data_IF_816237572687
#
_entry.id   IF_816237572687
#
_cell.length_a   1.000
_cell.length_b   1.000
_cell.length_c   1.000
_cell.angle_alpha   90.00
_cell.angle_beta   90.00
_cell.angle_gamma   90.00
#
_symmetry.space_group_name_H-M   'P 1'
#
loop_
_entity.id
_entity.type
_entity.pdbx_description
1 polymer ?
#
# COMPACT_ATOMS: atom_id res chain seq x y z
N UNK A 1 6.02 22.02 24.30
CA UNK A 1 6.39 21.46 25.51
C UNK A 1 5.96 19.94 25.02
N UNK A 2 7.77 19.00 24.89
CA UNK A 2 7.59 17.29 24.59
C UNK A 2 7.07 16.70 25.54
N UNK A 3 5.55 16.37 24.79
CA UNK A 3 4.04 15.14 25.64
C UNK A 3 5.72 14.14 26.29
N UNK A 4 5.95 13.87 27.10
CA UNK A 4 7.11 13.13 27.89
C UNK A 4 6.07 11.71 28.26
N UNK A 5 5.70 11.01 27.38
CA UNK A 5 5.20 9.71 27.52
C UNK A 5 6.07 8.64 28.10
N UNK A 6 5.72 8.78 29.26
CA UNK A 6 6.20 7.59 29.96
C UNK A 6 6.59 6.43 29.39
N UNK A 7 7.86 5.65 29.85
CA UNK A 7 8.18 4.23 28.95
C UNK A 7 6.61 3.45 29.43
N UNK A 8 6.04 2.85 28.51
CA UNK A 8 4.62 1.42 28.63
C UNK A 8 5.35 0.91 29.80
N UNK A 9 4.45 0.31 31.34
CA UNK A 9 5.03 -0.68 31.69
C UNK A 9 5.16 -1.33 31.13
N UNK A 10 5.75 -2.55 32.24
CA UNK A 10 5.84 -3.79 31.45
C UNK A 10 4.72 -4.94 31.15
N UNK A 11 3.55 -4.47 31.72
CA UNK A 11 2.13 -5.05 31.40
C UNK A 11 1.85 -4.62 29.95
N UNK A 12 2.01 -3.06 29.34
CA UNK A 12 1.93 -2.60 28.52
C UNK A 12 2.78 -3.73 27.26
N UNK A 13 4.05 -3.63 27.40
CA UNK A 13 4.56 -4.75 26.16
C UNK A 13 4.69 -5.62 26.32
N UNK A 14 4.00 -6.47 27.30
CA UNK A 14 4.10 -7.61 27.31
C UNK A 14 2.50 -7.85 26.25
N UNK A 15 1.75 -7.19 26.30
CA UNK A 15 0.10 -7.21 25.74
C UNK A 15 0.49 -6.67 24.01
N UNK A 16 1.57 -5.48 24.12
CA UNK A 16 2.01 -5.43 22.31
C UNK A 16 2.94 -6.60 21.65
N UNK A 17 3.72 -7.12 22.70
CA UNK A 17 4.48 -8.65 21.94
C UNK A 17 3.60 -9.61 22.02
N UNK A 18 2.50 -9.66 22.54
CA UNK A 18 1.60 -10.63 22.29
C UNK A 18 0.86 -10.52 20.69
N UNK A 19 0.09 -8.90 21.01
CA UNK A 19 -0.73 -8.97 19.76
C UNK A 19 0.34 -8.71 18.53
N UNK A 20 1.68 -8.51 18.68
CA UNK A 20 2.07 -8.33 17.27
C UNK A 20 2.47 -9.87 16.53
N UNK A 21 2.85 -10.83 17.53
CA UNK A 21 3.16 -12.52 17.31
C UNK A 21 1.56 -12.80 16.79
N UNK A 22 0.66 -12.31 17.15
CA UNK A 22 -0.99 -13.46 17.24
C UNK A 22 -1.10 -12.35 15.65
N UNK A 23 -1.07 -11.08 15.61
CA UNK A 23 -0.78 -10.75 14.32
C UNK A 23 -0.31 -11.10 12.66
N UNK A 24 1.25 -11.33 13.25
CA UNK A 24 2.26 -12.01 12.70
C UNK A 24 1.76 -13.62 12.64
N UNK A 25 0.99 -13.98 12.81
CA UNK A 25 0.94 -15.73 12.72
C UNK A 25 -0.29 -15.16 11.82
N UNK A 26 -1.44 -14.76 12.26
CA UNK A 26 -2.57 -14.58 11.14
C UNK A 26 -2.62 -13.86 9.75
N UNK A 27 -1.22 -13.08 9.71
CA UNK A 27 -0.70 -13.08 8.28
C UNK A 27 -0.19 -13.54 7.35
N UNK A 28 0.86 -14.33 8.17
CA UNK A 28 1.26 -15.39 7.57
C UNK A 28 0.81 -16.57 6.77
N UNK A 29 -0.30 -16.96 7.71
CA UNK A 29 -1.65 -17.70 7.02
C UNK A 29 -2.23 -17.21 6.20
N UNK A 30 -2.54 -15.82 5.97
CA UNK A 30 -2.99 -15.54 4.89
C UNK A 30 -1.88 -14.92 3.64
N UNK A 31 -0.99 -14.26 3.64
CA UNK A 31 0.06 -14.80 2.84
C UNK A 31 0.30 -15.91 2.39
N UNK A 32 0.16 -17.00 2.78
CA UNK A 32 -0.09 -18.21 2.38
C UNK A 32 -1.03 -18.69 1.47
N UNK A 33 -2.00 -18.46 1.86
CA UNK A 33 -3.33 -18.51 1.22
C UNK A 33 -3.35 -17.89 -0.55
N UNK A 34 -3.06 -16.25 -0.01
CA UNK A 34 -2.97 -15.27 -1.31
C UNK A 34 -1.82 -15.76 -2.27
N UNK A 35 -0.50 -16.41 -1.88
CA UNK A 35 0.15 -17.22 -2.82
C UNK A 35 -0.34 -18.30 -3.94
N UNK A 36 -0.90 -19.13 -2.53
CA UNK A 36 -1.67 -20.45 -3.87
C UNK A 36 -2.65 -19.84 -4.54
N UNK A 37 -3.45 -18.99 -4.01
CA UNK A 37 -4.31 -18.49 -4.87
C UNK A 37 -3.57 -17.58 -6.38
N UNK A 38 -2.95 -16.96 -5.75
CA UNK A 38 -2.07 -16.62 -7.16
C UNK A 38 -1.35 -17.53 -8.11
N UNK A 39 -0.70 -18.34 -7.77
CA UNK A 39 -0.06 -19.08 -8.12
C UNK A 39 -1.92 -20.09 -9.18
N UNK A 40 -2.34 -20.21 -8.63
CA UNK A 40 -3.80 -21.36 -9.22
C UNK A 40 -4.34 -20.72 -10.52
N UNK A 41 -4.88 -18.59 -10.37
CA UNK A 41 -5.15 -18.02 -11.17
C UNK A 41 -3.86 -17.99 -12.41
N UNK A 42 -2.72 -17.63 -12.18
CA UNK A 42 -1.49 -17.68 -13.12
C UNK A 42 -0.97 -19.10 -14.13
N UNK A 43 -1.89 -20.22 -13.46
CA UNK A 43 -1.68 -21.31 -14.09
C UNK A 43 -2.87 -21.49 -14.72
N UNK A 44 -3.97 -20.84 -14.92
CA UNK A 44 -5.14 -20.99 -15.33
C UNK A 44 -5.99 -22.16 -14.53
N UNK A 45 -5.48 -22.85 -13.39
CA UNK A 45 -6.27 -23.22 -12.36
C UNK A 45 -7.68 -22.95 -12.02
N UNK A 46 -7.61 -21.68 -11.84
CA UNK A 46 -8.64 -21.32 -11.33
C UNK A 46 -9.47 -19.87 -11.75
N UNK A 47 -10.39 -19.40 -11.80
CA UNK A 47 -10.54 -17.90 -13.01
C UNK A 47 -11.20 -17.22 -11.36
N UNK A 48 -10.89 -15.98 -11.71
CA UNK A 48 -11.52 -14.81 -10.27
C UNK A 48 -11.61 -14.16 -11.13
N UNK A 49 -12.68 -12.95 -10.53
CA UNK A 49 -13.05 -11.51 -10.80
C UNK A 49 -12.08 -9.89 -10.40
N UNK A 50 -11.20 -10.78 -9.62
CA UNK A 50 -10.05 -9.84 -9.20
C UNK A 50 -8.78 -9.87 -10.05
N UNK A 51 -8.05 -9.07 -10.81
CA UNK A 51 -6.76 -9.08 -11.16
C UNK A 51 -5.78 -9.76 -10.43
N UNK A 52 -5.27 -10.84 -11.41
CA UNK A 52 -3.50 -11.44 -10.92
C UNK A 52 -3.01 -10.49 -9.98
N UNK A 53 -2.79 -9.16 -10.50
CA UNK A 53 -1.67 -8.10 -9.76
C UNK A 53 -2.03 -7.99 -8.76
N UNK A 54 -3.64 -7.24 -8.66
CA UNK A 54 -4.35 -7.26 -7.56
C UNK A 54 -4.08 -8.06 -6.42
N UNK A 55 -4.24 -9.61 -6.70
CA UNK A 55 -3.52 -10.75 -5.58
C UNK A 55 -2.07 -10.53 -5.05
N UNK A 56 -1.26 -9.85 -6.05
CA UNK A 56 -0.03 -9.60 -5.54
C UNK A 56 0.30 -8.84 -5.08
N UNK A 57 -0.59 -7.85 -5.34
CA UNK A 57 -0.35 -6.30 -4.73
C UNK A 57 -0.33 -6.45 -3.20
N UNK A 58 -1.61 -7.35 -2.40
CA UNK A 58 -1.98 -7.55 -1.27
C UNK A 58 -1.29 -8.82 -0.67
N UNK A 59 -0.68 -9.57 -1.62
CA UNK A 59 0.37 -10.08 -1.25
C UNK A 59 1.79 -9.69 -0.66
N UNK A 60 2.36 -8.72 -0.92
CA UNK A 60 3.55 -8.05 -0.80
C UNK A 60 3.06 -6.91 0.51
N UNK A 61 1.69 -6.42 0.17
CA UNK A 61 1.50 -5.48 1.83
C UNK A 61 1.54 -6.61 2.82
N UNK A 62 0.99 -7.43 2.53
CA UNK A 62 1.21 -8.63 3.56
C UNK A 62 2.64 -8.94 4.52
N UNK A 63 3.45 -9.41 3.60
CA UNK A 63 5.19 -9.64 3.50
C UNK A 63 5.47 -8.56 4.31
N UNK A 64 5.24 -7.30 3.76
CA UNK A 64 5.74 -5.77 4.17
C UNK A 64 5.56 -5.87 5.36
N UNK A 65 4.15 -5.81 5.86
CA UNK A 65 3.74 -6.02 7.16
C UNK A 65 4.08 -6.70 8.12
N UNK A 66 4.40 -7.82 7.59
CA UNK A 66 5.12 -9.34 8.61
C UNK A 66 6.59 -8.80 9.08
N UNK A 67 7.24 -8.01 8.17
CA UNK A 67 8.78 -7.63 8.50
C UNK A 67 8.84 -7.00 9.17
N UNK A 68 7.97 -5.77 8.93
CA UNK A 68 7.65 -4.88 10.01
C UNK A 68 7.81 -5.42 11.84
N UNK A 69 6.51 -5.93 11.69
CA UNK A 69 6.30 -7.00 12.97
C UNK A 69 7.52 -7.58 13.55
N UNK A 70 8.08 -7.86 12.65
CA UNK A 70 10.25 -8.74 12.94
C UNK A 70 10.56 -8.08 13.23
N UNK A 71 11.12 -6.78 12.83
CA UNK A 71 11.81 -5.77 13.05
C UNK A 71 11.50 -5.10 14.61
N UNK A 72 10.43 -5.17 14.37
CA UNK A 72 9.67 -4.53 15.76
C UNK A 72 9.90 -5.48 17.09
N UNK A 73 9.58 -6.62 16.70
CA UNK A 73 9.80 -7.92 17.69
C UNK A 73 11.23 -8.29 18.32
N UNK A 74 12.37 -7.52 17.14
CA UNK A 74 14.14 -7.41 17.65
C UNK A 74 14.26 -5.72 17.86
N UNK A 75 13.41 -5.13 17.75
CA UNK A 75 13.66 -3.29 18.78
C UNK A 75 14.88 -3.14 17.80
N UNK A 76 14.58 -3.35 16.24
CA UNK A 76 15.13 -2.89 15.05
C UNK A 76 14.65 -1.40 15.03
N UNK A 77 15.60 0.20 14.37
CA UNK A 77 15.45 1.04 14.38
C UNK A 77 14.92 0.86 12.89
N UNK A 78 13.87 2.14 12.69
CA UNK A 78 13.73 1.95 10.74
C UNK A 78 13.83 3.48 10.26
N UNK A 79 14.87 4.06 11.21
CA UNK A 79 15.04 5.62 10.82
C UNK A 79 16.68 5.54 9.91
N UNK A 80 17.08 4.33 9.34
CA UNK A 80 18.22 4.49 8.88
C UNK A 80 18.03 4.95 7.22
N UNK A 81 18.63 5.66 6.33
CA UNK A 81 18.32 6.50 5.14
C UNK A 81 18.02 5.33 4.03
N UNK A 82 18.27 3.86 4.20
CA UNK A 82 18.40 3.26 2.71
C UNK A 82 17.22 2.76 3.55
N UNK A 83 16.22 1.99 4.50
CA UNK A 83 15.23 2.26 5.15
C UNK A 83 14.21 3.17 4.55
N UNK A 84 14.09 4.26 4.36
CA UNK A 84 13.53 5.39 3.73
C UNK A 84 13.25 5.11 2.55
N UNK A 85 14.20 4.97 1.79
CA UNK A 85 14.34 5.08 0.40
C UNK A 85 13.44 3.09 0.17
N UNK A 86 13.60 2.06 1.12
CA UNK A 86 12.64 1.10 0.32
C UNK A 86 11.42 1.26 0.63
N UNK A 87 11.14 2.55 1.65
CA UNK A 87 9.52 2.21 2.11
C UNK A 87 9.03 3.62 1.07
N UNK A 88 9.88 4.40 0.32
CA UNK A 88 9.54 5.29 -0.56
C UNK A 88 9.27 4.36 -1.76
N UNK A 89 9.93 3.55 -2.08
CA UNK A 89 10.19 2.60 -3.56
C UNK A 89 8.97 1.69 -3.21
N UNK A 90 8.49 0.99 -2.18
CA UNK A 90 7.33 0.26 -1.72
C UNK A 90 5.98 1.09 -2.10
N UNK A 91 6.00 1.42 -1.19
CA UNK A 91 4.90 3.23 -1.28
C UNK A 91 3.94 3.63 -2.78
N UNK A 92 5.27 3.91 -3.18
CA UNK A 92 4.97 4.69 -4.30
C UNK A 92 4.41 3.39 -5.62
N UNK A 93 5.23 2.52 -5.09
CA UNK A 93 4.83 1.17 -6.53
C UNK A 93 3.23 0.54 -6.04
N UNK A 94 2.97 0.64 -4.24
CA UNK A 94 1.31 0.74 -3.98
C UNK A 94 1.02 1.48 -4.61
N UNK A 95 0.89 2.77 -4.15
CA UNK A 95 0.09 3.51 -4.76
C UNK A 95 0.19 3.88 -6.23
N UNK A 96 0.67 3.55 -6.94
CA UNK A 96 0.65 3.85 -8.38
C UNK A 96 -0.17 2.41 -9.01
N UNK A 97 0.03 1.13 -8.33
CA UNK A 97 -1.42 0.14 -8.44
C UNK A 97 -2.44 0.30 -8.18
N UNK A 98 -2.54 1.10 -6.71
CA UNK A 98 -3.84 1.46 -6.53
C UNK A 98 -4.63 2.79 -7.57
N UNK A 99 -4.09 3.47 -8.18
CA UNK A 99 -4.33 4.37 -9.28
C UNK A 99 -4.65 3.72 -10.88
N UNK A 100 -3.87 2.14 -11.07
CA UNK A 100 -4.37 1.39 -11.65
C UNK A 100 -5.74 0.83 -12.04
N UNK A 101 -5.52 0.01 -10.49
CA UNK A 101 -6.97 -0.81 -10.04
C UNK A 101 -7.79 0.14 -10.51
N UNK A 102 -8.13 1.67 -9.66
CA UNK A 102 -9.74 2.16 -9.94
C UNK A 102 -9.87 2.43 -11.04
N UNK A 103 -8.85 2.90 -11.93
CA UNK A 103 -8.89 3.22 -13.49
C UNK A 103 -9.71 1.74 -14.61
N UNK A 104 -9.63 0.83 -13.73
CA UNK A 104 -9.71 -0.43 -14.44
C UNK A 104 -10.73 -1.30 -13.60
N UNK A 105 -11.45 -0.68 -12.70
CA UNK A 105 -12.79 -0.80 -12.04
C UNK A 105 -13.75 0.59 -11.73
N UNK A 106 -13.88 1.40 -12.57
CA UNK A 106 -14.71 2.53 -12.66
C UNK A 106 -15.52 1.80 -14.26
N UNK A 107 -16.64 2.63 -14.36
CA UNK A 107 -17.41 2.37 -15.39
C UNK A 107 -16.70 3.12 -16.42
N UNK A 108 -17.21 2.48 -18.03
CA UNK A 108 -16.37 3.12 -18.78
C UNK A 108 -17.27 4.24 -19.29
N UNK A 109 -18.19 4.75 -18.67
CA UNK A 109 -18.60 6.07 -19.16
C UNK A 109 -18.01 7.08 -18.38
N UNK A 110 -17.47 6.95 -17.37
CA UNK A 110 -16.11 7.64 -16.14
C UNK A 110 -15.59 8.09 -16.73
N UNK A 111 -15.01 8.42 -17.95
CA UNK A 111 -13.65 9.07 -18.95
C UNK A 111 -12.72 9.60 -17.98
N UNK A 112 -13.22 11.18 -17.30
CA UNK A 112 -12.65 11.89 -16.57
C UNK A 112 -11.96 11.24 -15.52
N UNK A 113 -13.09 10.93 -14.54
CA UNK A 113 -12.16 10.22 -13.57
C UNK A 113 -10.81 8.70 -13.93
N UNK A 114 -11.61 8.36 -14.90
CA UNK A 114 -10.22 6.77 -15.62
C UNK A 114 -9.03 7.44 -16.21
N UNK A 115 -9.03 8.64 -17.08
CA UNK A 115 -7.83 9.33 -17.10
C UNK A 115 -7.55 10.04 -16.19
N UNK A 116 -7.75 10.84 -14.89
CA UNK A 116 -7.46 11.10 -13.59
C UNK A 116 -6.54 9.61 -13.11
N UNK A 117 -6.95 9.32 -12.98
CA UNK A 117 -6.40 7.59 -12.14
C UNK A 117 -5.25 7.19 -12.60
N UNK A 118 -5.19 7.14 -14.03
CA UNK A 118 -4.44 6.91 -15.18
C UNK A 118 -3.24 7.41 -15.19
N UNK A 119 -3.42 9.32 -14.53
CA UNK A 119 -2.10 10.25 -14.73
C UNK A 119 -1.61 9.86 -13.12
N UNK A 120 -2.48 9.45 -12.26
CA UNK A 120 -1.52 9.27 -10.84
C UNK A 120 -0.80 7.87 -10.87
N UNK A 121 -1.25 6.97 -11.90
CA UNK A 121 -0.81 5.61 -11.93
C UNK A 121 0.65 6.58 -12.96
N UNK A 122 0.64 7.31 -13.44
CA UNK A 122 2.28 7.33 -14.31
C UNK A 122 2.79 8.33 -13.85
N UNK A 123 2.20 8.78 -12.55
CA UNK A 123 3.21 10.17 -11.75
C UNK A 123 3.82 9.07 -10.39
N UNK A 124 3.23 7.85 -9.81
CA UNK A 124 3.63 7.02 -8.98
C UNK A 124 4.88 5.89 -10.05
N UNK A 125 4.73 5.83 -11.08
CA UNK A 125 5.43 4.99 -11.70
C UNK A 125 6.67 6.10 -12.00
N UNK A 126 7.06 7.33 -12.49
CA UNK A 126 7.75 8.34 -12.34
C UNK A 126 8.77 8.10 -11.09
N UNK A 127 7.85 8.31 -9.60
CA UNK A 127 8.35 8.28 -8.59
C UNK A 127 8.57 7.15 -8.14
N UNK A 128 8.20 5.89 -9.03
CA UNK A 128 8.97 4.87 -8.39
C UNK A 128 10.37 4.46 -8.87
N UNK A 129 10.73 4.76 -10.13
CA UNK A 129 12.03 5.08 -10.82
C UNK A 129 12.65 5.81 -10.00
N UNK A 130 12.17 7.21 -10.10
CA UNK A 130 13.19 8.10 -9.45
C UNK A 130 13.77 7.62 -7.71
N UNK A 131 13.24 7.09 -6.84
CA UNK A 131 13.49 6.15 -5.73
C UNK A 131 14.75 5.39 -6.04
N UNK A 132 14.39 4.60 -6.83
CA UNK A 132 15.16 3.60 -7.20
C UNK A 132 16.64 4.21 -7.84
N UNK A 133 16.54 5.07 -8.77
CA UNK A 133 17.71 6.37 -9.22
C UNK A 133 18.58 6.76 -7.65
N UNK A 134 17.85 7.08 -6.82
CA UNK A 134 18.37 7.83 -5.59
C UNK A 134 18.85 7.15 -4.76
N UNK A 135 18.45 6.07 -4.57
CA UNK A 135 19.49 4.82 -4.16
C UNK A 135 20.34 4.13 -4.11
N UNK A 136 20.49 4.25 -5.86
CA UNK A 136 21.57 3.61 -6.72
C UNK A 136 22.61 4.98 -6.53
N UNK A 137 22.75 5.91 -6.68
CA UNK A 137 23.34 7.19 -6.61
C UNK A 137 23.99 8.24 -5.28
N UNK A 138 23.45 8.30 -4.31
CA UNK A 138 23.05 8.78 -3.13
C UNK A 138 22.90 10.37 -3.76
N UNK A 139 21.62 10.59 -4.34
CA UNK A 139 20.84 11.62 -5.09
C UNK A 139 19.98 11.88 -3.92
N UNK A 140 19.27 13.55 -4.30
CA UNK A 140 18.73 14.12 -3.25
C UNK A 140 17.31 13.19 -2.44
N UNK A 141 17.51 11.91 -1.66
CA UNK A 141 16.39 11.17 -0.80
C UNK A 141 15.61 12.17 -0.22
N UNK A 142 15.74 13.37 0.25
CA UNK A 142 14.36 14.71 0.80
C UNK A 142 13.63 15.01 -0.23
N UNK A 143 14.11 15.31 -1.09
CA UNK A 143 13.07 15.42 -2.61
C UNK A 143 12.60 14.69 -3.16
N UNK A 144 12.90 13.50 -3.65
CA UNK A 144 12.40 12.29 -3.71
C UNK A 144 10.93 12.12 -2.56
N UNK A 145 11.32 12.40 -1.28
CA UNK A 145 10.66 12.07 0.06
C UNK A 145 9.32 12.72 -0.24
N UNK A 146 9.99 14.14 -0.34
CA UNK A 146 8.44 15.38 -0.38
C UNK A 146 7.40 15.49 -1.90
N UNK A 147 8.33 14.92 -2.93
CA UNK A 147 7.33 14.71 -3.80
C UNK A 147 6.41 13.40 -3.47
N UNK A 148 7.01 12.34 -3.25
CA UNK A 148 5.93 10.98 -3.06
C UNK A 148 5.20 11.56 -2.01
N UNK A 149 5.34 12.16 -1.40
CA UNK A 149 4.53 12.92 0.32
C UNK A 149 3.33 13.49 -0.43
N UNK A 150 3.80 14.67 -1.38
CA UNK A 150 2.79 15.69 -2.29
C UNK A 150 1.72 14.49 -2.92
N UNK A 151 2.38 13.77 -4.08
CA UNK A 151 1.25 13.57 -4.51
C UNK A 151 0.44 11.73 -3.96
N UNK A 152 1.06 11.23 -2.94
CA UNK A 152 0.04 10.59 -2.12
C UNK A 152 -0.40 11.23 -1.03
N UNK A 153 -1.00 12.37 -1.03
CA UNK A 153 -1.35 13.13 -0.49
C UNK A 153 -2.74 13.79 -1.19
N UNK A 154 -2.52 14.02 -2.88
CA UNK A 154 -3.55 14.25 -3.98
C UNK A 154 -4.13 13.28 -4.09
N UNK A 155 -3.78 11.66 -4.19
CA UNK A 155 -4.38 10.43 -4.58
C UNK A 155 -5.29 10.16 -3.38
N UNK A 156 -5.21 10.54 -2.45
CA UNK A 156 -5.61 10.09 -1.10
C UNK A 156 -6.83 11.11 -1.33
N UNK A 157 -6.68 12.81 -1.59
CA UNK A 157 -7.91 13.09 -1.37
C UNK A 157 -8.63 12.58 -2.50
N UNK A 158 -8.53 12.71 -4.11
CA UNK A 158 -8.85 11.66 -5.27
C UNK A 158 -9.67 10.41 -4.77
N UNK A 159 -9.22 9.12 -4.47
CA UNK A 159 -9.53 8.16 -3.26
C UNK A 159 -10.51 8.94 -2.49
N UNK A 160 -10.70 9.52 -1.15
CA UNK A 160 -11.43 10.04 -0.81
C UNK A 160 -12.94 10.86 -1.40
N UNK A 161 -12.93 11.74 -2.50
CA UNK A 161 -13.74 11.88 -3.08
C UNK A 161 -14.69 11.25 -3.82
N UNK A 162 -14.06 9.94 -4.59
CA UNK A 162 -14.46 8.47 -5.16
C UNK A 162 -15.08 8.00 -4.50
N UNK A 163 -14.53 7.12 -3.40
CA UNK A 163 -15.56 6.95 -2.06
C UNK A 163 -16.69 7.23 -1.88
N UNK A 164 -16.95 8.90 -1.61
CA UNK A 164 -17.86 9.40 -1.40
C UNK A 164 -18.68 9.57 -2.46
N UNK A 165 -18.10 9.26 -3.80
CA UNK A 165 -19.44 9.61 -5.25
C UNK A 165 -19.57 8.22 -5.32
N UNK A 166 -19.31 7.31 -5.09
CA UNK A 166 -19.62 6.00 -5.34
C UNK A 166 -20.68 5.53 -3.83
N UNK A 167 -20.43 5.40 -2.88
CA UNK A 167 -21.82 5.68 -1.60
C UNK A 167 -22.46 6.36 -2.23
N UNK A 168 -22.66 7.56 -2.61
CA UNK A 168 -23.99 8.55 -2.89
C UNK A 168 -24.34 8.36 -4.47
N UNK A 169 -24.17 6.95 -5.18
CA UNK A 169 -24.18 6.56 -6.57
C UNK A 169 -24.36 7.86 -7.43
N UNK A 170 -22.89 8.67 -7.00
CA UNK A 170 -22.87 10.05 -8.25
C UNK A 170 -21.87 9.04 -9.03
N UNK A 171 -20.90 8.06 -8.36
CA UNK A 171 -20.33 7.67 -9.94
C UNK A 171 -20.38 6.17 -10.02
N UNK A 172 -20.12 5.93 -11.50
CA UNK A 172 -20.53 4.56 -12.04
C UNK A 172 -19.42 3.47 -11.70
N UNK A 173 -19.02 2.55 -10.70
CA UNK A 173 -18.50 1.78 -10.96
C UNK A 173 -18.55 0.14 -10.32
N UNK A 174 -17.71 -0.77 -10.63
CA UNK A 174 -17.60 -2.39 -10.08
C UNK A 174 -17.04 -2.32 -8.77
N UNK A 175 -16.69 -1.16 -8.37
CA UNK A 175 -15.84 -1.01 -6.64
C UNK A 175 -16.84 -1.50 -5.82
N UNK A 176 -16.26 -2.05 -4.70
CA UNK A 176 -17.50 -2.67 -3.46
C UNK A 176 -16.92 -1.82 -2.36
N UNK A 177 -17.87 -1.57 -1.93
CA UNK A 177 -17.53 -0.15 -0.48
C UNK A 177 -16.58 -0.59 0.03
N UNK A 178 -16.34 -1.73 0.46
CA UNK A 178 -15.08 -2.32 1.23
C UNK A 178 -13.75 -2.14 0.51
N UNK A 179 -13.32 -2.40 -0.84
CA UNK A 179 -12.31 -1.82 -1.28
C UNK A 179 -12.18 -0.26 -1.57
N UNK A 180 -13.55 0.54 -1.84
CA UNK A 180 -13.45 1.72 -1.61
C UNK A 180 -12.90 2.81 -0.27
N UNK A 181 -13.10 2.08 0.74
CA UNK A 181 -12.32 2.09 2.18
C UNK A 181 -11.14 1.70 2.04
N UNK A 182 -10.23 0.64 1.53
CA UNK A 182 -9.08 0.38 1.60
C UNK A 182 -8.37 1.55 0.80
#
# INVERSE_FOLDING_TARGET
>A
QPTNYGMPGARVEKAVENLNRKAYQLTAELAMFKEQLLASVRSCKMFTVNYPLLIEHILREARHFMNMLERLSRRESISEPEDLIDQIFFWNRQMGEHAKFIAGLLDPSEEALIEAARMFGREFDTLTAEAEQAASRAMDIAGVTEDSRQETERLRDFKAAGTKGILDCEIQSIIIPLLGDH
#
